data_IF_056438814385
#
_entry.id   IF_056438814385
#
_cell.length_a   1.000
_cell.length_b   1.000
_cell.length_c   1.000
_cell.angle_alpha   90.00
_cell.angle_beta   90.00
_cell.angle_gamma   90.00
#
_symmetry.space_group_name_H-M   'P 1'
#
loop_
_entity.id
_entity.type
_entity.pdbx_description
1 polymer ?
#
# COMPACT_ATOMS: atom_id res chain seq x y z
N UNK A 1 6.41 0.00 -12.40
CA UNK A 1 6.44 -1.45 -12.18
C UNK A 1 5.16 -2.36 -12.45
N UNK A 2 3.89 -1.97 -12.36
CA UNK A 2 2.71 -2.76 -12.98
C UNK A 2 3.24 -2.64 -14.16
N UNK A 3 3.04 -1.96 -14.87
CA UNK A 3 3.32 -1.69 -16.72
C UNK A 3 4.52 -2.57 -16.81
N UNK A 4 5.68 -2.76 -15.92
CA UNK A 4 7.01 -3.33 -16.46
C UNK A 4 6.35 -4.78 -16.60
N UNK A 5 5.65 -5.37 -15.78
CA UNK A 5 5.52 -6.85 -16.19
C UNK A 5 6.44 -7.80 -14.69
N UNK A 6 6.69 -6.99 -14.35
CA UNK A 6 7.69 -7.55 -12.89
C UNK A 6 6.80 -7.95 -11.85
N UNK A 7 7.32 -9.13 -11.51
CA UNK A 7 6.70 -9.83 -10.02
C UNK A 7 7.17 -8.77 -8.85
N UNK A 8 6.42 -8.35 -7.89
CA UNK A 8 6.74 -7.98 -6.57
C UNK A 8 7.39 -8.81 -5.36
N UNK A 9 8.60 -8.36 -4.73
CA UNK A 9 9.46 -9.03 -4.15
C UNK A 9 8.92 -9.71 -3.06
N UNK A 10 8.98 -10.85 -2.77
CA UNK A 10 8.47 -12.04 -1.20
C UNK A 10 8.70 -10.77 -0.02
N UNK A 11 7.47 -11.04 0.42
CA UNK A 11 7.67 -10.15 1.76
C UNK A 11 7.27 -8.77 1.32
N UNK A 12 7.41 -8.06 0.11
CA UNK A 12 7.06 -6.34 0.44
C UNK A 12 5.25 -6.42 0.85
N UNK A 13 5.50 -5.60 1.48
CA UNK A 13 3.92 -4.90 2.13
C UNK A 13 3.49 -3.56 1.56
N UNK A 14 2.67 -3.45 1.18
CA UNK A 14 1.84 -2.19 0.19
C UNK A 14 1.01 -1.49 1.27
N UNK A 15 1.36 -0.41 1.27
CA UNK A 15 0.12 1.03 2.08
C UNK A 15 -0.09 1.80 0.93
N UNK A 16 -1.24 2.28 0.76
CA UNK A 16 -2.14 2.93 0.12
C UNK A 16 -2.27 4.37 0.73
N UNK A 17 -2.39 5.69 0.04
CA UNK A 17 -2.46 6.86 0.78
C UNK A 17 -4.18 6.66 0.87
N UNK A 18 -5.23 5.97 0.37
CA UNK A 18 -6.19 6.61 0.50
C UNK A 18 -7.17 5.30 -0.70
N UNK A 19 -8.67 5.34 -0.92
CA UNK A 19 -9.21 4.02 -1.32
C UNK A 19 -9.49 4.57 -2.74
N UNK A 20 -8.97 5.38 -3.53
CA UNK A 20 -8.92 5.54 -4.98
C UNK A 20 -7.80 4.61 -5.02
N UNK A 21 -6.36 5.13 -4.45
CA UNK A 21 -5.35 4.54 -4.98
C UNK A 21 -5.50 2.67 -4.26
N UNK A 22 -6.17 2.50 -3.03
CA UNK A 22 -6.35 1.04 -3.06
C UNK A 22 -7.32 0.10 -3.87
N UNK A 23 -8.15 1.04 -4.44
CA UNK A 23 -8.92 0.13 -5.57
C UNK A 23 -8.26 0.26 -7.08
N UNK A 24 -6.93 0.89 -7.05
CA UNK A 24 -6.08 0.89 -8.46
C UNK A 24 -5.71 -0.28 -8.01
N UNK A 25 -4.82 -0.52 -7.15
CA UNK A 25 -3.79 -1.07 -6.49
C UNK A 25 -4.76 -3.11 -6.79
N UNK A 26 -5.93 -2.78 -6.24
CA UNK A 26 -6.81 -4.15 -6.11
C UNK A 26 -6.93 -4.54 -7.89
N UNK A 27 -7.48 -3.81 -8.52
CA UNK A 27 -7.65 -3.97 -9.49
C UNK A 27 -6.21 -4.43 -10.76
N UNK A 28 -5.20 -4.18 -9.82
CA UNK A 28 -3.88 -5.01 -10.76
C UNK A 28 -3.92 -6.58 -10.14
N UNK A 29 -4.81 -6.74 -8.98
CA UNK A 29 -4.47 -7.91 -8.52
C UNK A 29 -4.06 -8.20 -7.38
N UNK A 30 -3.46 -6.97 -6.66
CA UNK A 30 -2.59 -6.94 -5.58
C UNK A 30 -3.53 -6.21 -4.21
N UNK A 31 -2.82 -7.25 -3.43
CA UNK A 31 -3.74 -6.89 -1.35
C UNK A 31 -2.92 -5.29 -1.28
N UNK A 32 -3.81 -4.67 -0.31
CA UNK A 32 -3.55 -3.57 0.21
C UNK A 32 -3.18 -4.11 1.67
N UNK A 33 -2.03 -4.35 2.09
CA UNK A 33 -1.65 -4.44 3.78
C UNK A 33 -2.52 -3.14 4.67
N UNK A 34 -2.67 -2.11 3.78
CA UNK A 34 -2.80 -0.92 4.76
C UNK A 34 -3.09 0.01 4.32
N UNK A 35 -4.56 0.67 4.47
CA UNK A 35 -4.73 1.97 3.70
C UNK A 35 -4.87 3.32 4.93
N UNK A 36 -4.15 4.09 4.44
CA UNK A 36 -4.16 5.09 5.43
C UNK A 36 -5.54 6.31 5.54
N UNK A 37 -5.64 6.18 7.25
CA UNK A 37 -7.35 6.36 7.63
C UNK A 37 -7.02 7.44 7.48
N UNK A 38 -6.16 8.78 7.66
CA UNK A 38 -6.02 10.18 6.78
C UNK A 38 -5.38 10.23 5.59
N UNK A 39 -5.78 11.15 4.10
CA UNK A 39 -5.93 11.05 2.92
C UNK A 39 -4.48 12.05 2.86
N UNK A 40 -3.71 12.17 3.67
CA UNK A 40 -2.34 13.15 3.69
C UNK A 40 -1.13 12.61 4.14
N UNK A 41 -0.21 13.38 3.95
CA UNK A 41 1.06 12.92 3.85
C UNK A 41 1.74 12.19 5.43
N UNK A 42 0.82 12.92 6.56
CA UNK A 42 0.74 12.08 7.72
C UNK A 42 0.64 10.93 7.86
N UNK A 43 -0.82 10.79 7.62
CA UNK A 43 -1.61 9.78 7.16
C UNK A 43 -0.93 8.58 6.89
N UNK A 44 -0.58 8.79 5.71
CA UNK A 44 0.66 7.81 4.85
C UNK A 44 1.44 7.19 5.89
N UNK A 45 2.49 8.12 6.06
CA UNK A 45 3.79 7.78 6.95
C UNK A 45 3.17 7.12 8.13
N UNK A 46 1.80 7.27 9.12
CA UNK A 46 1.35 6.48 10.11
C UNK A 46 0.81 4.95 9.66
N UNK A 47 0.24 5.43 8.41
CA UNK A 47 -0.06 3.77 7.85
C UNK A 47 1.69 2.60 7.82
N UNK A 48 2.24 3.54 7.19
CA UNK A 48 3.66 2.72 6.99
C UNK A 48 4.62 2.72 8.06
N UNK A 49 4.35 3.45 9.32
CA UNK A 49 4.95 3.05 10.84
C UNK A 49 4.18 1.91 11.19
N UNK A 50 2.88 2.11 11.68
CA UNK A 50 1.95 0.55 11.73
C UNK A 50 2.04 -0.58 10.81
N UNK A 51 2.59 -0.36 9.30
CA UNK A 51 2.93 -1.87 8.81
C UNK A 51 4.58 -2.18 9.08
N UNK A 52 5.52 -1.53 9.45
CA UNK A 52 6.58 -2.01 9.99
C UNK A 52 6.60 -2.40 11.17
N UNK A 53 5.47 -1.63 12.21
CA UNK A 53 6.05 -1.72 13.69
C UNK A 53 4.98 -3.04 13.87
N UNK A 54 4.14 -3.65 13.12
CA UNK A 54 3.71 -5.12 13.44
C UNK A 54 4.85 -6.06 12.90
N UNK A 55 5.68 -6.64 13.98
CA UNK A 55 6.85 -7.84 14.02
C UNK A 55 6.25 -8.62 15.19
#
# INVERSE_FOLDING_TARGET
FFDLGLELPEGIRIASIGPITSDTIRKHGLHVDIEAKQHDIPGLVEAVRELVGRG
#
